data_IF_661005278354
#
_entry.id   IF_661005278354
#
_cell.length_a   1.000
_cell.length_b   1.000
_cell.length_c   1.000
_cell.angle_alpha   90.00
_cell.angle_beta   90.00
_cell.angle_gamma   90.00
#
_symmetry.space_group_name_H-M   'P 1'
#
loop_
_entity.id
_entity.type
_entity.pdbx_description
1 polymer ?
#
# COMPACT_ATOMS: atom_id res chain seq x y z
N UNK A 1 45.26 39.58 32.72
CA UNK A 1 45.00 40.20 33.48
C UNK A 1 42.99 40.51 32.99
N UNK A 2 42.30 39.95 33.32
CA UNK A 2 41.35 39.90 34.65
C UNK A 2 40.69 38.72 34.00
N UNK A 3 39.88 37.96 34.30
CA UNK A 3 39.68 36.79 35.35
C UNK A 3 37.88 37.61 35.98
N UNK A 4 37.03 36.58 36.44
CA UNK A 4 36.10 36.40 37.10
C UNK A 4 34.62 37.30 36.86
N UNK A 5 33.60 36.79 36.19
CA UNK A 5 32.98 35.81 37.57
C UNK A 5 31.43 35.05 37.09
N UNK A 6 31.44 34.12 37.67
CA UNK A 6 30.21 33.40 38.11
C UNK A 6 29.64 33.64 38.65
N UNK A 7 28.45 33.09 38.59
CA UNK A 7 27.43 32.85 39.90
C UNK A 7 27.00 31.83 39.44
N UNK A 8 26.60 30.92 40.25
CA UNK A 8 25.62 29.92 40.89
C UNK A 8 24.69 30.11 41.74
N UNK A 9 23.55 29.20 42.22
CA UNK A 9 22.65 29.17 42.99
C UNK A 9 21.49 28.65 42.60
N UNK A 10 20.39 27.98 43.05
CA UNK A 10 20.52 26.82 43.76
C UNK A 10 19.53 25.79 44.08
N UNK A 11 19.25 24.54 43.99
CA UNK A 11 17.98 23.35 43.95
C UNK A 11 17.07 24.06 45.04
N UNK A 12 15.82 23.47 45.64
CA UNK A 12 15.39 22.24 45.63
C UNK A 12 14.32 21.42 45.62
N UNK A 13 14.26 20.12 45.10
CA UNK A 13 13.33 18.80 46.09
C UNK A 13 11.88 19.12 45.61
N UNK A 14 11.17 18.29 45.13
CA UNK A 14 10.31 17.58 45.55
C UNK A 14 9.68 16.30 45.39
N UNK A 15 9.99 15.54 46.23
CA UNK A 15 9.55 13.95 45.59
C UNK A 15 7.85 13.63 45.40
N UNK A 16 7.86 12.84 44.49
CA UNK A 16 6.74 11.85 44.46
C UNK A 16 6.35 10.49 43.52
N UNK A 17 6.51 9.67 44.45
CA UNK A 17 6.77 7.92 43.65
C UNK A 17 5.62 7.98 42.70
N UNK A 18 5.88 6.43 41.80
CA UNK A 18 5.73 6.06 40.37
C UNK A 18 4.42 5.21 40.86
N UNK A 19 3.02 5.77 39.71
CA UNK A 19 1.75 4.40 39.86
C UNK A 19 2.01 3.74 38.67
N UNK A 20 1.92 2.40 39.42
CA UNK A 20 2.02 0.82 38.78
C UNK A 20 1.80 0.53 37.82
N UNK A 21 2.23 -0.97 37.38
CA UNK A 21 1.91 -1.21 35.44
C UNK A 21 0.49 -1.77 35.53
N UNK A 22 -0.27 -1.50 34.56
CA UNK A 22 -1.99 -2.00 33.83
C UNK A 22 -1.62 -2.95 33.12
N UNK A 23 -1.82 -4.03 33.76
CA UNK A 23 -2.39 -5.14 32.98
C UNK A 23 -2.22 -5.62 31.28
N UNK A 24 -1.13 -6.33 31.00
CA UNK A 24 -1.05 -7.00 29.90
C UNK A 24 -2.59 -7.92 29.60
N UNK A 25 -2.70 -7.25 27.94
CA UNK A 25 -4.15 -8.14 27.56
C UNK A 25 -4.05 -8.92 26.44
N UNK A 26 -4.53 -10.30 26.42
CA UNK A 26 -4.07 -10.73 25.59
C UNK A 26 -4.41 -10.40 24.10
N UNK A 27 -3.51 -11.64 22.82
CA UNK A 27 -3.76 -10.88 21.67
C UNK A 27 -4.56 -11.19 20.99
N UNK A 28 -6.16 -10.07 20.84
CA UNK A 28 -6.98 -10.86 20.05
C UNK A 28 -6.77 -11.20 18.70
N UNK A 29 -6.51 -12.69 18.53
CA UNK A 29 -6.59 -13.13 17.38
C UNK A 29 -7.46 -12.84 16.00
N UNK A 30 -7.16 -11.68 15.84
CA UNK A 30 -8.35 -11.09 14.28
C UNK A 30 -8.34 -12.48 13.53
N UNK A 31 -9.42 -12.79 12.82
CA UNK A 31 -8.92 -13.68 11.48
C UNK A 31 -8.49 -13.01 10.04
N UNK A 32 -7.45 -13.46 9.67
CA UNK A 32 -6.88 -12.88 8.46
C UNK A 32 -8.10 -12.91 7.40
N UNK A 33 -8.88 -12.39 6.75
CA UNK A 33 -9.54 -12.67 5.92
C UNK A 33 -8.71 -12.63 4.39
N UNK A 34 -8.14 -13.94 4.34
CA UNK A 34 -7.32 -14.07 2.88
C UNK A 34 -8.59 -14.08 1.94
N UNK A 35 -8.46 -13.63 0.77
CA UNK A 35 -9.30 -13.48 -0.22
C UNK A 35 -8.73 -14.58 -1.35
N UNK A 36 -9.46 -15.87 -0.54
CA UNK A 36 -9.26 -17.42 -1.91
C UNK A 36 -10.11 -16.66 -2.97
N UNK A 37 -9.42 -17.05 -4.22
CA UNK A 37 -10.19 -17.27 -5.65
C UNK A 37 -11.05 -18.05 -5.42
N UNK A 38 -12.30 -17.88 -6.46
CA UNK A 38 -13.30 -18.35 -6.47
C UNK A 38 -12.76 -19.62 -7.66
N UNK A 39 -13.01 -20.70 -7.05
CA UNK A 39 -13.12 -22.32 -7.06
C UNK A 39 -14.32 -22.71 -7.46
N UNK A 40 -14.86 -22.55 -9.39
CA UNK A 40 -16.43 -22.92 -9.77
C UNK A 40 -15.73 -23.86 -10.70
N UNK A 41 -16.24 -24.91 -10.81
CA UNK A 41 -16.87 -25.96 -11.48
C UNK A 41 -18.26 -25.87 -11.35
N UNK A 42 -19.03 -26.33 -12.53
CA UNK A 42 -19.15 -27.27 -13.48
C UNK A 42 -19.30 -27.29 -14.77
N UNK A 43 -18.77 -28.62 -15.11
CA UNK A 43 -19.79 -28.44 -16.91
C UNK A 43 -18.88 -28.76 -17.68
N UNK A 44 -18.98 -30.58 -18.67
CA UNK A 44 -17.77 -31.08 -19.63
C UNK A 44 -18.41 -30.51 -20.89
N UNK A 45 -17.80 -30.47 -21.72
CA UNK A 45 -17.20 -30.62 -23.77
C UNK A 45 -16.09 -30.49 -23.35
N UNK A 46 -16.09 -31.48 -24.30
CA UNK A 46 -14.95 -31.80 -25.11
C UNK A 46 -13.17 -31.92 -25.05
N UNK A 47 -12.62 -32.39 -25.54
CA UNK A 47 -11.30 -32.64 -25.51
C UNK A 47 -10.54 -31.38 -26.39
N UNK A 48 -9.62 -30.62 -25.73
CA UNK A 48 -8.19 -29.93 -26.47
C UNK A 48 -7.17 -30.41 -25.98
N UNK A 49 -6.39 -31.09 -27.00
CA UNK A 49 -4.70 -31.40 -26.94
C UNK A 49 -4.13 -30.22 -27.13
N UNK A 50 -3.55 -29.87 -26.65
CA UNK A 50 -2.04 -29.04 -26.63
C UNK A 50 -1.28 -28.62 -25.25
N UNK A 51 -0.31 -29.15 -24.60
CA UNK A 51 0.51 -28.46 -23.79
C UNK A 51 1.31 -27.65 -24.47
N UNK A 52 1.29 -26.59 -23.91
CA UNK A 52 1.63 -25.68 -24.46
C UNK A 52 2.79 -24.95 -22.61
N UNK A 53 3.42 -25.00 -22.56
CA UNK A 53 4.91 -24.85 -21.45
C UNK A 53 4.04 -23.59 -21.19
N UNK A 54 3.74 -23.37 -19.88
CA UNK A 54 3.56 -21.80 -19.40
C UNK A 54 5.29 -20.85 -19.19
N UNK A 55 5.46 -20.30 -20.37
CA UNK A 55 6.73 -19.50 -20.09
C UNK A 55 6.20 -18.37 -19.29
N UNK A 56 6.35 -18.81 -17.32
CA UNK A 56 6.80 -17.81 -16.75
C UNK A 56 8.19 -16.77 -17.66
N UNK A 57 7.41 -16.03 -17.81
CA UNK A 57 8.66 -14.65 -18.28
C UNK A 57 9.09 -13.93 -17.34
N UNK A 58 10.07 -14.59 -16.76
CA UNK A 58 10.79 -14.31 -15.38
C UNK A 58 11.85 -12.87 -15.96
N UNK A 59 11.09 -11.26 -15.93
CA UNK A 59 11.87 -10.64 -15.74
C UNK A 59 13.00 -10.26 -15.44
N UNK A 60 14.31 -9.99 -15.64
CA UNK A 60 15.51 -9.94 -15.01
C UNK A 60 15.31 -9.17 -13.98
N UNK A 61 16.08 -9.35 -12.58
CA UNK A 61 16.21 -8.52 -11.33
C UNK A 61 16.44 -7.08 -11.88
N UNK A 62 16.99 -7.00 -12.63
CA UNK A 62 17.93 -5.60 -13.49
C UNK A 62 16.48 -4.73 -13.94
N UNK A 63 15.69 -5.27 -14.34
CA UNK A 63 14.89 -4.54 -15.47
C UNK A 63 13.50 -4.16 -14.61
N UNK A 64 13.44 -4.60 -13.12
CA UNK A 64 12.28 -4.66 -12.71
C UNK A 64 12.21 -3.08 -12.46
N UNK A 65 11.19 -2.45 -12.33
CA UNK A 65 10.57 -1.12 -11.60
C UNK A 65 10.62 -0.80 -11.09
N UNK A 66 8.86 -1.51 -10.50
CA UNK A 66 7.91 -1.53 -9.77
C UNK A 66 8.06 -2.19 -8.45
N UNK A 67 8.13 -1.33 -7.63
CA UNK A 67 8.50 -1.69 -6.07
C UNK A 67 7.24 -1.67 -5.06
N UNK A 68 7.14 -2.10 -4.47
CA UNK A 68 5.80 -1.62 -3.00
C UNK A 68 6.24 -1.01 -1.71
N UNK A 69 6.51 -0.26 -1.62
CA UNK A 69 6.45 0.54 0.10
C UNK A 69 5.37 -0.15 0.90
N UNK A 70 6.11 -0.92 1.94
CA UNK A 70 5.21 -1.78 3.17
C UNK A 70 5.23 -0.70 4.41
N UNK A 71 4.55 -0.68 5.03
CA UNK A 71 4.38 0.13 6.76
C UNK A 71 4.13 0.89 7.08
N UNK A 72 3.28 2.00 5.56
CA UNK A 72 3.37 3.19 5.96
C UNK A 72 1.94 3.07 6.90
N UNK A 73 2.37 4.67 7.20
CA UNK A 73 1.08 4.80 8.70
C UNK A 73 -0.29 5.00 7.31
N UNK A 74 -1.54 4.24 8.69
CA UNK A 74 -2.72 4.40 8.08
C UNK A 74 -3.25 5.61 7.16
N UNK A 75 -2.69 6.71 7.76
CA UNK A 75 -3.22 7.88 7.37
C UNK A 75 -2.53 8.85 5.85
N UNK A 76 -1.89 7.89 4.97
CA UNK A 76 -0.96 8.45 4.02
C UNK A 76 -1.92 8.24 2.82
N UNK A 77 -2.12 9.39 2.10
CA UNK A 77 -2.92 9.73 1.16
C UNK A 77 -1.87 9.49 -0.09
N UNK A 78 -2.31 9.24 -1.36
CA UNK A 78 -1.51 9.41 -2.81
C UNK A 78 -0.76 11.03 -2.51
N UNK A 79 -1.47 12.09 -2.60
CA UNK A 79 -0.99 13.17 -2.22
C UNK A 79 0.32 13.09 -1.20
N UNK A 80 0.30 12.86 -0.33
CA UNK A 80 1.19 12.64 0.90
C UNK A 80 2.47 11.96 0.56
N UNK A 81 2.37 10.68 -0.37
CA UNK A 81 3.29 9.99 -0.91
C UNK A 81 3.79 10.49 -1.81
N UNK A 82 3.09 11.07 -2.97
CA UNK A 82 3.88 11.77 -3.79
C UNK A 82 4.70 12.92 -3.38
N UNK A 83 4.10 14.12 -2.66
CA UNK A 83 5.26 14.79 -1.85
C UNK A 83 6.32 14.25 -0.77
N UNK A 84 6.22 12.78 -0.19
CA UNK A 84 7.05 12.38 0.44
C UNK A 84 8.48 12.09 -0.82
N UNK A 85 7.82 11.39 -2.04
CA UNK A 85 8.76 10.62 -3.23
C UNK A 85 9.55 12.03 -3.63
N UNK A 86 8.58 13.38 -3.57
CA UNK A 86 9.66 14.54 -4.46
C UNK A 86 10.45 14.73 -3.27
N UNK A 87 10.03 14.89 -2.30
CA UNK A 87 11.35 15.76 -1.07
C UNK A 87 12.44 14.64 -1.15
N UNK A 88 12.03 13.85 -1.13
CA UNK A 88 13.59 12.51 -1.20
C UNK A 88 14.08 12.42 -2.84
N UNK A 89 13.99 13.47 -3.70
CA UNK A 89 14.63 13.58 -5.16
C UNK A 89 14.31 12.63 -6.21
N UNK A 90 13.57 12.12 -5.98
CA UNK A 90 12.47 10.94 -7.05
C UNK A 90 11.08 12.25 -7.71
N UNK A 91 11.01 13.50 -8.12
CA UNK A 91 10.24 14.28 -8.77
C UNK A 91 10.70 13.42 -9.98
N UNK A 92 9.72 13.66 -10.62
CA UNK A 92 9.65 12.93 -12.10
C UNK A 92 10.07 11.78 -12.33
N UNK A 93 10.81 10.64 -11.50
CA UNK A 93 10.92 9.62 -11.66
C UNK A 93 10.22 8.13 -11.55
N UNK A 94 8.66 8.53 -11.39
CA UNK A 94 8.16 7.59 -10.91
C UNK A 94 6.89 7.66 -12.13
N UNK A 95 6.29 7.03 -12.65
CA UNK A 95 5.35 6.89 -14.04
C UNK A 95 3.93 6.49 -13.08
N UNK A 96 3.71 5.32 -12.17
CA UNK A 96 2.39 5.25 -11.49
C UNK A 96 2.70 5.26 -10.32
N UNK A 97 1.84 5.47 -9.50
CA UNK A 97 1.58 5.76 -8.35
C UNK A 97 0.44 5.13 -7.48
N UNK A 98 0.05 4.18 -6.91
CA UNK A 98 -1.37 3.52 -6.27
C UNK A 98 -1.16 3.18 -4.82
N UNK A 99 -1.99 4.23 -3.72
CA UNK A 99 -2.09 4.22 -2.27
C UNK A 99 -3.19 3.46 -2.10
N UNK A 100 -3.51 2.18 -1.57
CA UNK A 100 -4.83 1.24 -1.42
C UNK A 100 -5.62 1.94 -0.49
N UNK A 101 -6.63 2.44 -0.19
CA UNK A 101 -7.73 2.94 0.90
C UNK A 101 -8.60 1.98 0.60
N UNK A 102 -9.47 1.61 2.27
CA UNK A 102 -10.29 1.08 2.78
C UNK A 102 -11.34 1.77 2.21
N UNK A 103 -12.87 1.84 1.32
CA UNK A 103 -13.55 2.44 1.52
C UNK A 103 -14.31 2.87 2.35
N UNK A 104 -14.54 2.17 3.45
CA UNK A 104 -15.36 2.07 4.34
C UNK A 104 -15.09 3.31 5.23
N UNK A 105 -13.69 2.60 5.84
CA UNK A 105 -13.12 3.75 7.16
C UNK A 105 -12.59 4.76 6.21
N UNK A 106 -12.04 4.35 4.89
CA UNK A 106 -11.36 5.62 4.85
C UNK A 106 -9.88 5.84 4.68
N UNK A 107 -9.59 4.79 5.41
CA UNK A 107 -7.82 4.41 6.07
C UNK A 107 -6.85 3.81 4.69
N UNK A 108 -6.05 4.13 4.82
CA UNK A 108 -4.91 3.49 3.70
C UNK A 108 -4.80 2.14 4.08
N UNK A 109 -4.38 1.20 3.60
CA UNK A 109 -4.14 -0.35 3.97
C UNK A 109 -2.78 -0.30 4.67
N UNK A 110 -1.90 0.20 4.30
CA UNK A 110 -0.54 0.40 5.30
C UNK A 110 0.77 -0.02 4.29
N UNK A 111 0.23 -0.04 2.67
CA UNK A 111 1.33 0.23 1.42
C UNK A 111 0.80 0.20 0.10
N UNK A 112 1.77 0.84 -0.52
CA UNK A 112 1.48 1.44 -1.91
C UNK A 112 3.00 0.80 -2.36
N UNK A 113 1.86 0.83 -3.88
CA UNK A 113 2.73 0.36 -5.47
C UNK A 113 3.30 2.14 -5.92
N UNK A 114 4.58 2.12 -6.25
CA UNK A 114 5.47 2.77 -7.15
C UNK A 114 5.68 1.98 -8.53
N UNK A 115 5.93 2.41 -9.50
CA UNK A 115 6.76 2.22 -10.68
C UNK A 115 7.62 3.79 -11.00
N UNK A 116 8.96 3.05 -11.28
CA UNK A 116 10.19 3.96 -11.60
C UNK A 116 10.11 3.85 -13.05
N UNK A 117 10.46 5.19 -13.18
CA UNK A 117 10.55 5.22 -14.89
C UNK A 117 11.44 4.76 -15.57
N UNK A 118 12.76 4.47 -14.83
CA UNK A 118 14.20 3.70 -15.40
C UNK A 118 14.64 2.64 -14.06
N UNK A 119 14.67 1.29 -14.73
CA UNK A 119 14.89 0.40 -13.76
C UNK A 119 16.39 0.69 -13.16
N UNK A 120 17.56 1.76 -13.19
CA UNK A 120 18.75 2.28 -12.95
C UNK A 120 18.25 3.28 -11.89
N UNK A 121 17.40 4.10 -11.16
CA UNK A 121 16.54 4.65 -10.38
C UNK A 121 16.46 3.87 -9.14
N UNK A 122 15.79 2.26 -9.64
CA UNK A 122 15.63 1.41 -8.23
C UNK A 122 16.47 1.03 -7.20
N UNK A 123 17.89 0.93 -7.55
CA UNK A 123 18.40 0.77 -6.35
C UNK A 123 18.39 2.28 -5.39
N UNK A 124 18.84 2.83 -6.13
CA UNK A 124 19.05 4.57 -5.38
C UNK A 124 17.18 4.73 -4.12
N UNK A 125 16.08 4.44 -5.09
CA UNK A 125 15.04 4.21 -4.74
C UNK A 125 14.39 3.53 -3.42
N UNK A 126 15.39 2.29 -3.56
CA UNK A 126 15.39 1.42 -2.72
C UNK A 126 15.72 1.69 -1.33
N UNK A 127 17.56 2.42 -1.61
CA UNK A 127 18.55 2.71 -0.05
C UNK A 127 17.83 3.99 0.66
N UNK A 128 16.94 4.90 -0.24
CA UNK A 128 16.40 5.96 0.24
C UNK A 128 14.51 5.44 1.12
N UNK A 129 14.25 4.68 0.66
CA UNK A 129 13.07 3.89 1.73
C UNK A 129 13.15 2.82 2.85
N UNK A 130 14.17 1.94 2.00
CA UNK A 130 13.96 0.46 2.46
C UNK A 130 14.99 1.42 4.20
N UNK A 131 14.00 1.13 5.61
CA UNK A 131 13.97 1.64 6.98
C UNK A 131 13.55 3.14 6.91
N UNK A 132 12.87 3.56 5.86
CA UNK A 132 12.48 4.93 6.02
C UNK A 132 11.67 5.00 7.03
N UNK A 133 11.61 6.19 7.68
CA UNK A 133 11.06 6.68 9.02
C UNK A 133 10.17 8.08 9.28
N UNK A 134 11.04 8.77 8.33
CA UNK A 134 10.47 10.48 8.37
C UNK A 134 9.31 10.49 7.86
N UNK A 135 8.34 10.26 8.33
CA UNK A 135 6.89 10.03 8.25
C UNK A 135 6.42 12.05 8.47
N UNK A 136 5.63 12.10 7.71
CA UNK A 136 5.00 13.59 7.64
C UNK A 136 4.28 13.73 8.88
N UNK A 137 3.66 11.99 10.04
CA UNK A 137 2.80 12.35 10.85
C UNK A 137 3.82 11.80 11.68
N UNK A 138 3.64 11.85 13.03
CA UNK A 138 4.19 10.97 14.19
C UNK A 138 3.75 9.17 13.83
N UNK A 139 4.92 8.58 13.70
CA UNK A 139 4.91 7.04 13.59
C UNK A 139 6.06 6.58 13.73
N UNK A 140 5.81 5.22 15.23
CA UNK A 140 7.01 4.37 14.80
C UNK A 140 7.05 3.53 13.71
N UNK A 141 6.53 3.80 12.81
CA UNK A 141 6.58 2.52 11.41
C UNK A 141 7.92 2.67 10.68
N UNK A 142 8.68 1.09 10.20
CA UNK A 142 9.29 1.62 9.23
C UNK A 142 9.19 0.97 7.90
N UNK A 143 9.61 1.91 6.76
CA UNK A 143 8.96 1.60 5.87
C UNK A 143 9.47 -0.08 5.33
N UNK A 144 9.05 -0.42 4.51
CA UNK A 144 10.15 -1.60 3.57
C UNK A 144 9.58 -1.66 2.34
N UNK A 145 10.15 -1.86 1.34
CA UNK A 145 11.05 -1.58 0.05
C UNK A 145 10.78 -3.48 -0.36
N UNK A 146 9.69 -4.23 -1.10
CA UNK A 146 9.96 -5.08 -1.52
C UNK A 146 9.55 -5.34 -3.29
N UNK A 147 9.60 -6.02 -4.11
CA UNK A 147 9.31 -5.92 -4.99
C UNK A 147 7.70 -5.98 -5.35
N UNK A 148 7.06 -5.47 -6.14
CA UNK A 148 5.85 -5.83 -6.63
C UNK A 148 5.13 -7.31 -7.62
N UNK A 149 4.67 -8.16 -6.99
CA UNK A 149 4.92 -8.87 -7.79
C UNK A 149 2.73 -9.38 -7.47
N UNK A 150 2.41 -9.48 -8.37
CA UNK A 150 2.85 -10.64 -9.73
C UNK A 150 2.72 -9.76 -10.89
N UNK A 151 2.98 -8.68 -10.33
CA UNK A 151 2.58 -7.43 -11.91
C UNK A 151 3.78 -6.14 -11.63
N UNK A 152 4.77 -6.15 -12.72
CA UNK A 152 5.74 -5.54 -12.81
C UNK A 152 5.92 -4.84 -14.15
N UNK A 153 6.11 -3.71 -13.94
CA UNK A 153 6.04 -2.48 -15.33
C UNK A 153 4.99 -1.36 -15.18
N UNK A 154 5.29 -0.36 -15.31
CA UNK A 154 3.76 0.50 -15.57
C UNK A 154 3.06 -0.45 -17.17
N UNK A 155 3.13 -0.76 -17.72
CA UNK A 155 2.08 -1.91 -18.25
C UNK A 155 1.60 -3.01 -18.23
N UNK A 156 1.94 -3.84 -17.25
CA UNK A 156 1.03 -4.31 -16.26
C UNK A 156 -0.04 -3.58 -15.47
N UNK A 157 0.66 -2.31 -14.76
CA UNK A 157 -0.36 -1.92 -13.90
C UNK A 157 -1.67 -1.59 -14.97
N UNK A 158 -1.26 -0.62 -15.53
CA UNK A 158 -2.42 -0.18 -16.53
C UNK A 158 -3.25 -1.57 -17.30
N UNK A 159 -2.63 -2.22 -17.39
CA UNK A 159 -3.60 -3.27 -17.78
C UNK A 159 -4.71 -3.74 -16.93
N UNK A 160 -3.75 -3.80 -15.35
CA UNK A 160 -4.23 -4.23 -14.12
C UNK A 160 -5.56 -3.42 -13.66
N UNK A 161 -5.81 -2.21 -13.71
CA UNK A 161 -6.05 -1.14 -13.50
C UNK A 161 -7.18 -0.33 -14.37
N UNK A 162 -7.06 -0.71 -15.46
CA UNK A 162 -7.89 0.17 -16.50
C UNK A 162 -9.14 -0.48 -16.37
N UNK A 163 -9.27 -1.54 -16.44
CA UNK A 163 -11.08 -2.64 -16.57
C UNK A 163 -11.36 -2.73 -15.04
N UNK A 164 -10.39 -2.28 -14.34
CA UNK A 164 -11.35 -2.57 -13.06
C UNK A 164 -12.44 -1.23 -12.57
N UNK A 165 -13.62 -1.64 -11.53
CA UNK A 165 -13.82 -0.81 -10.66
C UNK A 165 -13.52 0.39 -9.81
N UNK A 166 -12.55 -0.51 -9.82
CA UNK A 166 -11.73 0.98 -9.18
C UNK A 166 -11.64 2.22 -10.00
N UNK A 167 -11.78 2.09 -11.38
CA UNK A 167 -11.33 3.73 -12.29
C UNK A 167 -13.19 4.24 -12.78
N UNK A 168 -13.99 3.84 -11.73
CA UNK A 168 -15.35 4.01 -12.29
C UNK A 168 -15.59 5.43 -11.99
N UNK A 169 -16.43 5.95 -12.55
CA UNK A 169 -16.60 8.01 -12.16
C UNK A 169 -16.67 7.70 -10.95
N UNK A 170 -17.70 7.23 -10.40
CA UNK A 170 -18.40 7.33 -9.19
C UNK A 170 -17.31 7.10 -7.60
N UNK A 171 -15.77 6.81 -8.27
CA UNK A 171 -15.42 6.26 -7.42
C UNK A 171 -14.15 7.81 -7.20
N UNK A 172 -13.81 8.04 -5.72
CA UNK A 172 -12.91 9.61 -5.72
C UNK A 172 -11.91 9.85 -6.50
N UNK A 173 -11.15 10.37 -6.96
CA UNK A 173 -9.92 10.15 -8.17
C UNK A 173 -8.50 10.08 -7.06
N UNK A 174 -8.95 10.44 -5.78
CA UNK A 174 -7.83 10.22 -4.63
C UNK A 174 -7.60 9.10 -4.26
N UNK A 175 -8.62 7.89 -4.61
CA UNK A 175 -8.72 6.18 -4.44
C UNK A 175 -8.43 5.61 -5.38
N UNK A 176 -7.96 6.31 -6.71
CA UNK A 176 -7.65 5.60 -7.81
C UNK A 176 -6.27 5.27 -8.31
N UNK A 177 -6.08 4.85 -8.73
CA UNK A 177 -4.36 4.55 -9.11
C UNK A 177 -4.08 5.80 -10.08
N UNK A 178 -2.69 6.31 -10.11
CA UNK A 178 -1.86 7.83 -10.94
C UNK A 178 -1.19 7.31 -12.15
N UNK A 179 -0.99 7.84 -13.17
CA UNK A 179 -0.23 8.08 -13.94
C UNK A 179 0.59 9.34 -13.92
N UNK A 180 1.93 9.33 -14.65
CA UNK A 180 2.50 10.58 -14.44
C UNK A 180 3.19 10.16 -15.70
N UNK A 181 3.87 11.35 -16.64
CA UNK A 181 4.73 11.62 -17.45
C UNK A 181 5.58 12.92 -17.22
N UNK A 182 7.02 12.91 -17.14
CA UNK A 182 7.65 14.04 -16.75
C UNK A 182 6.98 14.72 -15.44
N UNK A 183 6.57 14.06 -14.76
CA UNK A 183 6.28 14.56 -13.08
C UNK A 183 4.87 15.16 -13.15
N UNK A 184 4.36 15.16 -14.19
CA UNK A 184 2.98 15.83 -14.39
C UNK A 184 2.20 14.41 -14.59
N UNK A 185 0.96 15.01 -14.13
CA UNK A 185 -0.24 13.89 -13.78
C UNK A 185 -0.99 13.81 -15.32
N UNK A 186 -1.11 12.49 -15.45
CA UNK A 186 -1.86 11.92 -16.69
C UNK A 186 -3.14 11.06 -16.58
N UNK A 187 -4.12 11.43 -17.65
CA UNK A 187 -5.06 10.20 -17.24
C UNK A 187 -4.72 8.98 -17.90
N UNK A 188 -5.33 8.12 -17.22
CA UNK A 188 -5.72 6.50 -17.27
C UNK A 188 -5.93 6.27 -19.09
N UNK A 189 -5.20 5.36 -19.46
CA UNK A 189 -5.78 4.88 -20.98
C UNK A 189 -7.46 4.86 -20.60
N UNK A 190 -8.44 5.00 -21.65
CA UNK A 190 -9.74 4.88 -21.70
C UNK A 190 -10.14 3.48 -21.48
N UNK A 191 -11.12 3.40 -20.81
CA UNK A 191 -11.39 1.12 -19.79
C UNK A 191 -11.56 0.54 -21.48
N UNK A 192 -11.33 -0.46 -22.10
CA UNK A 192 -11.94 -1.32 -23.15
C UNK A 192 -13.43 -2.04 -23.13
N UNK A 193 -14.22 -1.67 -22.09
CA UNK A 193 -15.27 -2.12 -21.75
C UNK A 193 -15.47 -1.36 -20.72
N UNK A 194 -17.40 -1.42 -20.72
CA UNK A 194 -18.18 -0.16 -19.75
C UNK A 194 -17.55 -0.92 -18.33
N UNK A 195 -17.31 0.27 -17.42
CA UNK A 195 -17.19 0.00 -16.11
C UNK A 195 -18.30 -0.52 -15.11
N UNK A 196 -18.19 -1.52 -14.22
CA UNK A 196 -18.86 -1.61 -13.28
C UNK A 196 -19.18 -0.64 -12.20
N UNK A 197 -19.99 0.14 -11.65
CA UNK A 197 -19.51 0.84 -10.57
C UNK A 197 -19.36 -0.37 -9.42
N UNK A 198 -18.23 -0.01 -8.12
CA UNK A 198 -17.79 -0.58 -7.29
C UNK A 198 -19.21 -0.66 -6.45
N UNK A 199 -19.78 -2.38 -6.08
CA UNK A 199 -20.83 -2.72 -5.30
C UNK A 199 -20.13 -2.26 -3.95
N UNK A 200 -20.86 -1.83 -2.95
CA UNK A 200 -20.73 -1.77 -1.76
C UNK A 200 -21.27 -3.62 -0.99
N UNK A 201 -22.10 -4.37 -1.77
CA UNK A 201 -22.72 -5.32 -1.23
C UNK A 201 -21.95 -6.53 -1.09
N UNK A 202 -20.41 -6.33 -1.08
CA UNK A 202 -19.57 -7.39 -0.62
C UNK A 202 -19.60 -7.77 0.96
N UNK A 203 -20.12 -6.93 2.08
CA UNK A 203 -20.02 -7.32 3.01
C UNK A 203 -21.15 -8.16 4.11
N UNK A 204 -21.83 -8.08 3.25
CA UNK A 204 -23.46 -8.74 3.97
C UNK A 204 -24.12 -10.20 3.35
N UNK A 205 -22.72 -11.26 3.90
CA UNK A 205 -23.25 -12.36 3.89
C UNK A 205 -22.28 -13.21 4.67
N UNK A 206 -22.50 -12.74 6.43
CA UNK A 206 -22.23 -13.40 7.33
C UNK A 206 -23.59 -14.04 7.72
N UNK A 207 -22.68 -15.06 7.66
CA UNK A 207 -23.80 -16.32 8.82
C UNK A 207 -25.07 -16.20 9.30
N UNK A 208 -25.86 -16.79 8.62
CA UNK A 208 -26.89 -17.27 8.88
C UNK A 208 -27.15 -19.15 9.18
N UNK A 209 -26.27 -19.35 9.69
CA UNK A 209 -26.45 -20.77 10.23
C UNK A 209 -26.94 -20.97 11.51
N UNK A 210 -28.39 -21.33 11.67
CA UNK A 210 -29.05 -21.55 12.59
C UNK A 210 -28.64 -22.82 13.48
N UNK A 211 -28.40 -22.66 14.73
CA UNK A 211 -27.98 -23.80 15.66
C UNK A 211 -29.71 -24.01 16.23
N UNK A 212 -30.32 -25.12 15.19
CA UNK A 212 -31.63 -25.79 16.06
C UNK A 212 -31.21 -26.61 17.10
N UNK A 213 -31.90 -26.16 18.22
CA UNK A 213 -32.26 -26.91 19.60
C UNK A 213 -32.99 -27.64 19.76
N UNK A 214 -33.03 -29.24 19.58
CA UNK A 214 -34.22 -29.88 19.71
C UNK A 214 -34.09 -30.70 21.00
N UNK A 215 -35.13 -31.71 21.19
CA UNK A 215 -34.98 -30.82 22.30
C UNK A 215 -34.30 -31.74 24.03
#
# INVERSE_FOLDING_TARGET
QQQQQQQHCATPQHCATPPKPAVATPPVQHPVQQCTAPTAHPQRADELPAVLPAVSHSMSENDRTTVVLQNLPLNYRRPMLLRMLDVQGFAGKYDFVYVPLDFKTRTGLGYAFVNLVDPSVVPLFWRAFDGFRKWIFPSQKICRVTWSTPYQGLKAHVKRYRNCSLMHDSVPDEYRPALFEEGVRVAFPPPTRKLAAPSQKAAVRRNKGGRKATP
#
